data_IF_135024054515
#
_entry.id   IF_135024054515
#
_cell.length_a   1.000
_cell.length_b   1.000
_cell.length_c   1.000
_cell.angle_alpha   90.00
_cell.angle_beta   90.00
_cell.angle_gamma   90.00
#
_symmetry.space_group_name_H-M   'P 1'
#
loop_
_entity.id
_entity.type
_entity.pdbx_description
1 polymer ?
#
# COMPACT_ATOMS: atom_id res chain seq x y z
N UNK A 1 -47.53 25.67 -29.52
CA UNK A 1 -47.87 24.62 -28.99
C UNK A 1 -46.83 23.64 -29.40
N UNK A 2 -46.28 23.00 -28.06
CA UNK A 2 -45.21 22.50 -28.53
C UNK A 2 -45.85 21.08 -28.29
N UNK A 3 -45.77 20.26 -29.91
CA UNK A 3 -46.41 19.03 -30.33
C UNK A 3 -46.21 17.89 -29.57
N UNK A 4 -47.09 17.07 -29.09
CA UNK A 4 -46.66 15.97 -28.27
C UNK A 4 -45.75 14.87 -28.41
N UNK A 5 -45.97 14.83 -30.10
CA UNK A 5 -45.00 13.91 -30.91
C UNK A 5 -43.21 14.09 -30.20
N UNK A 6 -42.73 15.76 -30.15
CA UNK A 6 -41.54 15.93 -29.52
C UNK A 6 -41.03 16.23 -28.30
N UNK A 7 -42.39 15.55 -27.65
CA UNK A 7 -41.96 15.46 -25.97
C UNK A 7 -41.75 13.62 -25.76
N UNK A 8 -42.52 13.16 -26.71
CA UNK A 8 -42.31 11.44 -26.97
C UNK A 8 -41.21 11.11 -27.81
N UNK A 9 -40.19 11.65 -28.76
CA UNK A 9 -39.32 12.05 -28.72
C UNK A 9 -38.05 11.71 -28.05
N UNK A 10 -37.99 12.87 -27.36
CA UNK A 10 -36.71 13.09 -26.22
C UNK A 10 -37.45 12.08 -25.30
N UNK A 11 -38.32 11.26 -24.94
CA UNK A 11 -38.59 10.80 -23.82
C UNK A 11 -38.19 9.22 -24.48
N UNK A 12 -38.07 8.76 -25.27
CA UNK A 12 -37.57 7.89 -26.32
C UNK A 12 -36.05 7.73 -26.24
N UNK A 13 -35.51 8.85 -26.70
CA UNK A 13 -34.14 8.83 -26.49
C UNK A 13 -33.71 8.83 -24.97
N UNK A 14 -33.71 9.50 -24.29
CA UNK A 14 -33.47 9.50 -23.24
C UNK A 14 -33.51 8.26 -22.58
N UNK A 15 -34.55 7.39 -23.03
CA UNK A 15 -34.38 6.12 -22.17
C UNK A 15 -33.69 5.08 -23.38
N UNK A 16 -32.78 5.47 -24.29
CA UNK A 16 -32.22 4.99 -25.35
C UNK A 16 -30.81 4.91 -24.92
N UNK A 17 -30.45 6.48 -24.22
CA UNK A 17 -29.23 6.35 -23.53
C UNK A 17 -28.98 5.89 -22.25
N UNK A 18 -30.00 5.81 -21.44
CA UNK A 18 -29.85 5.35 -19.90
C UNK A 18 -29.82 3.64 -20.13
N UNK A 19 -30.16 2.97 -21.34
CA UNK A 19 -30.17 1.55 -21.18
C UNK A 19 -28.32 1.32 -21.76
N UNK A 20 -28.03 2.28 -22.78
CA UNK A 20 -26.94 2.11 -23.31
C UNK A 20 -25.39 2.41 -22.06
N UNK A 21 -26.22 3.76 -21.56
CA UNK A 21 -25.24 3.81 -20.19
C UNK A 21 -25.25 3.04 -19.45
N UNK A 22 -26.27 2.06 -18.99
CA UNK A 22 -25.86 1.13 -17.82
C UNK A 22 -25.21 -0.23 -18.41
N UNK A 23 -25.42 -0.74 -20.05
CA UNK A 23 -24.46 -1.56 -20.37
C UNK A 23 -23.43 -1.27 -20.73
N UNK A 24 -22.36 -0.40 -20.98
CA UNK A 24 -21.38 -0.13 -20.98
C UNK A 24 -20.65 -0.21 -19.98
N UNK A 25 -21.52 0.71 -18.28
CA UNK A 25 -21.24 0.75 -17.30
C UNK A 25 -20.83 -0.80 -16.40
N UNK A 26 -21.81 -1.57 -16.25
CA UNK A 26 -21.68 -3.29 -16.56
C UNK A 26 -20.70 -3.74 -17.17
N UNK A 27 -19.95 -3.72 -18.56
CA UNK A 27 -19.30 -4.02 -19.10
C UNK A 27 -17.80 -3.61 -18.59
N UNK A 28 -17.52 -2.33 -17.91
CA UNK A 28 -16.73 -1.23 -17.56
C UNK A 28 -16.45 -1.87 -16.63
N UNK A 29 -17.52 -2.43 -15.14
CA UNK A 29 -16.88 -2.90 -14.31
C UNK A 29 -16.37 -4.66 -14.18
N UNK A 30 -16.88 -5.50 -15.34
CA UNK A 30 -16.77 -6.84 -15.39
C UNK A 30 -14.99 -6.30 -16.95
N UNK A 31 -14.53 -5.67 -17.02
CA UNK A 31 -13.64 -5.46 -17.36
C UNK A 31 -12.45 -5.23 -16.22
N UNK A 32 -12.78 -4.56 -15.49
CA UNK A 32 -12.47 -3.48 -14.20
C UNK A 32 -11.80 -4.92 -13.34
N UNK A 33 -12.90 -5.99 -12.96
CA UNK A 33 -12.70 -7.16 -12.33
C UNK A 33 -11.61 -8.05 -12.70
N UNK A 34 -11.70 -8.20 -14.40
CA UNK A 34 -10.81 -9.10 -15.03
C UNK A 34 -9.65 -8.53 -15.24
N UNK A 35 -9.61 -7.13 -15.29
CA UNK A 35 -8.17 -6.82 -14.98
C UNK A 35 -7.03 -6.81 -14.06
N UNK A 36 -7.93 -6.73 -12.56
CA UNK A 36 -7.64 -6.54 -11.67
C UNK A 36 -7.22 -8.26 -10.97
N UNK A 37 -7.83 -8.63 -11.09
CA UNK A 37 -7.43 -10.38 -11.56
C UNK A 37 -6.05 -10.73 -11.82
N UNK A 38 -6.16 -9.93 -13.17
CA UNK A 38 -4.69 -10.22 -14.10
C UNK A 38 -3.87 -10.27 -13.59
N UNK A 39 -3.85 -8.70 -13.19
CA UNK A 39 -3.10 -7.28 -12.34
C UNK A 39 -2.16 -8.52 -11.73
N UNK A 40 -3.08 -9.33 -10.50
CA UNK A 40 -2.94 -10.04 -9.29
C UNK A 40 -2.20 -11.37 -9.81
N UNK A 41 -2.44 -11.63 -10.93
CA UNK A 41 -1.25 -13.00 -11.55
C UNK A 41 -0.33 -12.35 -12.02
N UNK A 42 -0.30 -11.04 -12.64
CA UNK A 42 1.15 -10.42 -13.11
C UNK A 42 1.93 -10.26 -11.96
N UNK A 43 1.66 -9.69 -11.12
CA UNK A 43 2.23 -9.60 -9.56
C UNK A 43 3.32 -10.63 -8.96
N UNK A 44 2.10 -11.80 -8.87
CA UNK A 44 2.52 -13.03 -8.11
C UNK A 44 3.69 -13.58 -9.31
N UNK A 45 4.01 -13.93 -10.56
CA UNK A 45 5.07 -14.03 -11.48
C UNK A 45 6.43 -13.04 -11.17
N UNK A 46 6.05 -11.34 -10.81
CA UNK A 46 7.27 -10.88 -10.24
C UNK A 46 7.57 -11.50 -8.65
N UNK A 47 6.89 -11.86 -8.07
CA UNK A 47 7.24 -12.53 -6.56
C UNK A 47 7.94 -14.19 -6.96
N UNK A 48 7.34 -14.72 -7.84
CA UNK A 48 8.22 -15.71 -8.05
C UNK A 48 9.63 -15.73 -8.57
N UNK A 49 9.60 -14.69 -9.49
CA UNK A 49 11.22 -14.50 -9.92
C UNK A 49 12.35 -13.69 -8.72
N UNK A 50 11.72 -12.92 -7.55
CA UNK A 50 12.51 -12.18 -7.08
C UNK A 50 12.84 -13.29 -5.48
N UNK A 51 12.02 -14.28 -5.38
CA UNK A 51 12.27 -15.43 -4.45
C UNK A 51 13.71 -15.71 -4.50
N UNK A 52 14.67 -15.97 -3.09
CA UNK A 52 15.63 -17.12 -2.57
C UNK A 52 15.00 -18.25 -3.57
N UNK A 53 16.47 -18.42 -4.41
CA UNK A 53 16.38 -19.89 -5.06
C UNK A 53 16.50 -21.00 -4.08
N UNK A 54 15.12 -21.67 -3.51
CA UNK A 54 15.33 -22.48 -2.39
C UNK A 54 16.55 -23.52 -2.70
N UNK A 55 17.20 -23.24 -1.68
CA UNK A 55 18.79 -23.62 -1.10
C UNK A 55 18.25 -25.14 -0.63
N UNK A 56 17.91 -25.87 -1.81
CA UNK A 56 17.13 -27.27 -1.81
C UNK A 56 17.46 -27.98 -2.40
N UNK A 57 18.93 -28.70 -2.89
CA UNK A 57 19.39 -30.09 -3.29
C UNK A 57 19.72 -29.57 -4.69
N UNK A 58 21.44 -29.56 -4.87
CA UNK A 58 21.73 -29.76 -5.71
C UNK A 58 21.29 -31.10 -6.28
N UNK A 59 20.79 -30.69 -6.85
CA UNK A 59 20.68 -32.73 -8.20
C UNK A 59 20.84 -31.98 -9.54
N UNK A 60 21.76 -32.19 -10.33
CA UNK A 60 21.79 -32.09 -12.16
C UNK A 60 20.97 -30.59 -12.43
N UNK A 61 20.74 -30.06 -12.48
CA UNK A 61 19.44 -28.84 -12.93
C UNK A 61 20.27 -27.67 -14.19
N UNK A 62 20.88 -27.72 -14.65
CA UNK A 62 21.81 -26.75 -15.23
C UNK A 62 20.90 -26.99 -16.36
N UNK A 63 20.30 -27.67 -17.15
CA UNK A 63 19.34 -28.07 -17.98
C UNK A 63 17.88 -27.21 -17.72
N UNK A 64 17.42 -27.03 -16.48
CA UNK A 64 16.12 -27.01 -16.01
C UNK A 64 15.80 -25.45 -15.68
N UNK A 65 17.02 -24.57 -15.71
CA UNK A 65 17.04 -23.32 -15.55
C UNK A 65 17.00 -22.15 -16.77
N UNK A 66 17.26 -22.74 -17.87
CA UNK A 66 17.18 -21.87 -18.69
C UNK A 66 15.75 -22.54 -19.55
N UNK A 67 15.29 -23.53 -19.44
CA UNK A 67 14.02 -24.12 -20.06
C UNK A 67 12.97 -23.50 -18.93
N UNK A 68 13.19 -22.74 -18.04
CA UNK A 68 11.83 -22.41 -16.76
C UNK A 68 12.31 -20.82 -16.59
N UNK A 69 13.32 -20.53 -17.03
CA UNK A 69 13.17 -18.89 -17.43
C UNK A 69 12.72 -18.60 -19.03
N UNK A 70 13.02 -19.16 -19.96
CA UNK A 70 12.35 -19.35 -21.20
C UNK A 70 10.28 -19.53 -20.89
N UNK A 71 10.31 -19.61 -20.22
CA UNK A 71 8.63 -20.06 -20.24
C UNK A 71 8.10 -19.23 -19.26
N UNK A 72 8.58 -18.37 -18.72
CA UNK A 72 8.68 -17.74 -17.66
C UNK A 72 8.84 -16.15 -18.20
N UNK A 73 9.75 -16.32 -19.02
CA UNK A 73 9.92 -14.81 -20.19
C UNK A 73 8.40 -14.76 -20.90
N UNK A 74 8.16 -16.07 -21.91
CA UNK A 74 6.71 -16.35 -22.23
C UNK A 74 5.25 -15.63 -21.92
N UNK A 75 5.61 -15.97 -20.62
CA UNK A 75 4.51 -16.13 -19.54
C UNK A 75 4.21 -14.75 -19.46
N UNK A 76 5.38 -13.94 -18.83
CA UNK A 76 5.43 -12.61 -18.85
C UNK A 76 5.11 -11.25 -20.31
N UNK A 77 5.55 -11.88 -21.33
CA UNK A 77 4.95 -11.55 -22.69
C UNK A 77 3.54 -11.51 -22.71
N UNK A 78 2.86 -13.10 -22.85
CA UNK A 78 1.83 -13.36 -22.75
C UNK A 78 0.88 -12.51 -22.14
N UNK A 79 1.15 -12.48 -20.70
CA UNK A 79 0.47 -11.96 -19.66
C UNK A 79 -0.03 -10.30 -20.11
N UNK A 80 1.29 -9.54 -20.20
CA UNK A 80 1.51 -8.22 -20.47
C UNK A 80 0.91 -7.83 -21.87
N UNK A 81 1.32 -8.53 -22.73
CA UNK A 81 -0.21 -8.12 -23.87
C UNK A 81 -1.89 -8.54 -23.51
N UNK A 82 -2.00 -9.49 -22.89
CA UNK A 82 -3.47 -9.50 -22.61
C UNK A 82 -4.06 -8.52 -21.75
N UNK A 83 -3.19 -8.06 -20.43
CA UNK A 83 -3.50 -6.74 -19.70
C UNK A 83 -3.23 -5.44 -20.67
N UNK A 84 -2.40 -5.06 -21.74
CA UNK A 84 -2.37 -3.95 -22.28
C UNK A 84 -3.90 -4.25 -22.79
N UNK A 85 -4.52 -5.45 -24.07
CA UNK A 85 -5.35 -5.31 -24.69
C UNK A 85 -6.77 -5.10 -23.71
N UNK A 86 -6.57 -5.31 -22.67
CA UNK A 86 -8.07 -5.15 -21.84
C UNK A 86 -7.86 -3.67 -20.98
N UNK A 87 -6.75 -3.46 -20.96
CA UNK A 87 -6.69 -2.31 -20.31
C UNK A 87 -7.26 -0.79 -22.01
N UNK A 88 -6.83 -1.16 -22.60
CA UNK A 88 -7.39 -0.05 -23.93
C UNK A 88 -8.73 -0.76 -24.46
N UNK A 89 -8.79 -1.61 -23.98
CA UNK A 89 -10.64 -1.93 -24.26
C UNK A 89 -11.32 -1.38 -23.46
N UNK A 90 -10.65 -1.19 -21.93
CA UNK A 90 -11.85 -0.52 -20.77
C UNK A 90 -11.09 1.21 -21.20
N UNK A 91 -10.57 1.20 -21.75
CA UNK A 91 -10.52 2.78 -22.31
C UNK A 91 -11.22 3.26 -23.39
N UNK A 92 -11.42 2.54 -24.64
CA UNK A 92 -12.44 2.32 -25.41
C UNK A 92 -14.06 2.56 -25.12
N UNK A 93 -14.11 1.66 -23.92
CA UNK A 93 -15.62 1.66 -23.40
C UNK A 93 -15.54 3.15 -22.31
N UNK A 94 -14.36 3.93 -21.65
CA UNK A 94 -15.17 4.83 -20.83
C UNK A 94 -15.08 5.85 -21.85
N UNK A 95 -14.37 5.78 -23.17
CA UNK A 95 -14.42 6.68 -24.20
C UNK A 95 -16.36 6.51 -24.64
N UNK A 96 -16.79 5.57 -25.12
CA UNK A 96 -17.80 5.67 -25.66
C UNK A 96 -18.68 5.88 -24.62
N UNK A 97 -18.76 6.27 -23.31
CA UNK A 97 -18.77 6.57 -22.30
C UNK A 97 -19.43 7.82 -22.19
N UNK A 98 -18.19 8.35 -22.50
CA UNK A 98 -17.83 9.64 -22.12
C UNK A 98 -18.71 10.16 -23.69
N UNK A 99 -19.03 9.88 -24.69
CA UNK A 99 -19.18 10.38 -26.24
C UNK A 99 -20.57 10.09 -25.99
N UNK A 100 -21.42 9.31 -25.21
CA UNK A 100 -22.93 9.29 -24.82
C UNK A 100 -23.60 10.10 -23.79
N UNK A 101 -22.54 10.65 -23.34
CA UNK A 101 -23.15 11.74 -22.37
C UNK A 101 -22.86 13.16 -22.84
N UNK A 102 -21.75 13.42 -23.84
CA UNK A 102 -21.24 14.92 -24.46
C UNK A 102 -22.67 15.49 -24.94
N UNK A 103 -23.27 14.61 -25.23
CA UNK A 103 -24.41 15.71 -26.09
C UNK A 103 -25.84 15.57 -25.51
N UNK A 104 -25.94 14.67 -24.09
CA UNK A 104 -27.45 14.45 -23.67
C UNK A 104 -27.28 15.34 -21.83
N UNK A 105 -28.41 15.06 -21.63
CA UNK A 105 -29.16 16.17 -20.22
C UNK A 105 -28.43 15.34 -18.92
N UNK A 106 -27.60 14.31 -18.94
CA UNK A 106 -27.12 13.12 -18.30
C UNK A 106 -25.69 13.98 -17.86
N UNK A 107 -25.28 14.48 -18.60
CA UNK A 107 -23.76 16.01 -18.71
C UNK A 107 -24.25 16.96 -17.15
N UNK A 108 -25.43 16.87 -17.07
CA UNK A 108 -25.99 17.58 -15.67
C UNK A 108 -25.63 17.15 -14.63
N UNK A 109 -26.13 15.62 -14.46
CA UNK A 109 -26.19 14.69 -13.44
C UNK A 109 -24.81 14.52 -12.88
N UNK A 110 -24.92 15.16 -11.51
CA UNK A 110 -23.63 15.17 -11.02
C UNK A 110 -23.46 13.37 -10.47
N UNK A 111 -24.27 12.84 -10.03
CA UNK A 111 -24.04 11.00 -10.38
C UNK A 111 -23.40 10.47 -11.26
N UNK A 112 -23.62 10.56 -12.74
CA UNK A 112 -23.44 10.62 -13.71
C UNK A 112 -21.91 10.62 -13.79
N UNK A 113 -21.57 12.08 -13.74
CA UNK A 113 -20.31 12.49 -13.91
C UNK A 113 -18.89 12.27 -12.69
N UNK A 114 -19.62 12.13 -11.32
CA UNK A 114 -18.65 11.41 -10.32
C UNK A 114 -18.29 9.94 -10.94
N UNK A 115 -19.04 9.16 -11.66
CA UNK A 115 -19.24 7.73 -11.79
C UNK A 115 -18.17 7.81 -13.25
N UNK A 116 -18.29 8.41 -13.91
CA UNK A 116 -17.39 8.90 -15.18
C UNK A 116 -16.36 9.29 -14.83
N UNK A 117 -15.71 10.17 -13.96
CA UNK A 117 -14.56 10.04 -12.83
C UNK A 117 -13.81 8.76 -12.68
N UNK A 118 -14.59 8.69 -11.77
CA UNK A 118 -14.20 7.03 -10.85
C UNK A 118 -13.80 6.21 -11.98
N UNK A 119 -14.41 6.02 -13.51
CA UNK A 119 -14.12 4.87 -14.25
C UNK A 119 -12.75 5.61 -14.91
N UNK A 120 -12.53 6.60 -14.76
CA UNK A 120 -11.04 7.13 -15.15
C UNK A 120 -9.97 7.20 -14.73
N UNK A 121 -10.45 7.57 -13.19
CA UNK A 121 -9.41 7.02 -12.07
C UNK A 121 -8.95 5.79 -11.52
N UNK A 122 -9.59 4.81 -11.81
CA UNK A 122 -9.53 3.27 -11.90
C UNK A 122 -8.99 3.30 -12.78
N UNK A 123 -9.03 3.55 -14.16
CA UNK A 123 -8.09 2.77 -15.76
C UNK A 123 -6.47 3.49 -15.19
N UNK A 124 -6.39 4.60 -14.34
CA UNK A 124 -4.96 5.09 -14.43
C UNK A 124 -4.14 4.51 -13.24
N UNK A 125 -5.10 4.40 -12.41
CA UNK A 125 -4.41 3.42 -11.49
C UNK A 125 -4.18 1.84 -11.96
N UNK A 126 -5.05 1.62 -12.46
CA UNK A 126 -4.38 0.11 -13.37
C UNK A 126 -3.32 0.26 -14.42
N UNK A 127 -3.19 1.26 -15.06
CA UNK A 127 -2.06 1.98 -15.82
C UNK A 127 -0.76 1.74 -15.50
N UNK A 128 -0.83 2.79 -14.08
CA UNK A 128 -0.08 3.04 -13.22
C UNK A 128 0.97 1.73 -12.80
N UNK A 129 -0.26 0.80 -12.22
CA UNK A 129 -0.01 -0.13 -11.23
C UNK A 129 0.59 -1.24 -12.71
N UNK A 130 0.46 -1.39 -13.68
CA UNK A 130 0.96 -2.43 -14.97
C UNK A 130 2.19 -2.08 -15.14
N UNK A 131 2.40 -0.54 -15.57
CA UNK A 131 3.24 -0.01 -15.84
C UNK A 131 4.65 -0.43 -14.92
N UNK A 132 4.10 -0.11 -13.26
CA UNK A 132 5.03 -0.44 -12.28
C UNK A 132 5.48 -1.89 -11.94
N UNK A 133 4.30 -3.01 -12.27
CA UNK A 133 4.98 -4.32 -11.94
C UNK A 133 5.81 -4.50 -13.08
N UNK A 134 5.08 -4.16 -14.75
CA UNK A 134 5.84 -4.66 -15.78
C UNK A 134 7.62 -3.66 -15.79
N UNK A 135 7.85 -3.29 -15.07
CA UNK A 135 8.97 -2.37 -14.81
C UNK A 135 9.71 -3.89 -13.85
N UNK A 136 9.46 -4.01 -12.79
CA UNK A 136 9.60 -4.84 -11.94
C UNK A 136 10.16 -6.07 -12.47
N UNK A 137 9.00 -7.03 -12.72
CA UNK A 137 9.15 -8.11 -13.47
C UNK A 137 10.51 -7.89 -14.32
N UNK A 138 10.59 -6.97 -15.61
CA UNK A 138 11.97 -6.72 -16.83
C UNK A 138 12.79 -6.90 -15.58
N UNK A 139 13.52 -5.96 -14.67
CA UNK A 139 14.47 -6.20 -13.91
C UNK A 139 14.61 -7.14 -13.43
N UNK A 140 13.68 -7.69 -12.98
CA UNK A 140 13.95 -9.04 -12.59
C UNK A 140 14.21 -10.52 -13.33
N UNK A 141 13.91 -10.36 -15.06
CA UNK A 141 14.14 -11.55 -16.07
C UNK A 141 15.37 -10.72 -16.00
N UNK A 142 15.93 -9.68 -16.47
CA UNK A 142 17.09 -9.15 -16.99
C UNK A 142 18.45 -9.53 -15.79
N UNK A 143 18.04 -9.41 -14.60
CA UNK A 143 18.53 -10.18 -13.37
C UNK A 143 19.36 -11.47 -13.74
N UNK A 144 17.97 -11.94 -13.78
CA UNK A 144 17.74 -13.43 -13.97
C UNK A 144 18.64 -14.08 -15.07
N UNK A 145 18.82 -13.08 -16.63
CA UNK A 145 18.93 -13.72 -17.67
C UNK A 145 20.79 -13.47 -17.82
N UNK A 146 21.13 -12.38 -16.82
CA UNK A 146 22.57 -12.41 -16.24
C UNK A 146 23.49 -13.55 -15.38
N UNK A 147 22.26 -13.65 -14.56
CA UNK A 147 22.96 -14.70 -13.62
C UNK A 147 22.87 -16.26 -14.60
N UNK A 148 22.07 -16.50 -15.39
CA UNK A 148 22.24 -18.02 -15.98
C UNK A 148 23.37 -17.59 -17.46
N UNK A 149 23.83 -16.79 -17.59
CA UNK A 149 24.68 -15.76 -18.54
C UNK A 149 26.08 -16.60 -17.82
N UNK A 150 26.30 -16.19 -16.25
CA UNK A 150 27.58 -16.10 -15.99
C UNK A 150 27.41 -17.65 -15.39
N UNK A 151 26.45 -18.47 -15.25
CA UNK A 151 26.85 -19.75 -14.95
C UNK A 151 26.91 -20.44 -15.71
N UNK A 152 26.29 -20.35 -16.71
CA UNK A 152 26.37 -21.11 -18.43
C UNK A 152 28.15 -21.25 -18.86
N UNK A 153 28.90 -20.24 -18.59
CA UNK A 153 30.00 -20.11 -18.73
C UNK A 153 31.27 -20.85 -17.87
N UNK A 154 30.91 -21.77 -17.18
CA UNK A 154 31.33 -22.16 -15.91
C UNK A 154 31.51 -23.92 -16.72
N UNK A 155 30.85 -23.97 -17.48
CA UNK A 155 30.90 -25.85 -18.09
C UNK A 155 31.63 -25.57 -19.57
N UNK A 156 31.79 -24.92 -19.97
CA UNK A 156 31.91 -25.32 -21.25
C UNK A 156 33.62 -24.24 -21.68
N UNK A 157 34.15 -23.84 -20.51
CA UNK A 157 35.39 -23.61 -20.79
C UNK A 157 36.80 -24.06 -21.11
N UNK A 158 36.72 -24.85 -22.41
CA UNK A 158 38.16 -25.64 -22.90
C UNK A 158 38.94 -24.97 -23.06
N UNK A 159 39.21 -23.61 -22.71
CA UNK A 159 40.16 -22.74 -22.66
C UNK A 159 41.69 -23.38 -22.16
N UNK A 160 42.25 -24.15 -22.60
CA UNK A 160 43.96 -24.34 -22.15
C UNK A 160 43.98 -22.37 -22.17
N UNK A 161 45.19 -22.37 -20.70
CA UNK A 161 45.98 -21.46 -20.78
C UNK A 161 46.21 -21.91 -19.12
N UNK A 162 47.52 -22.10 -18.64
CA UNK A 162 48.31 -22.03 -17.39
C UNK A 162 47.69 -20.92 -16.65
N UNK A 163 48.22 -21.65 -15.35
CA UNK A 163 48.64 -21.11 -13.67
C UNK A 163 48.90 -19.97 -13.10
N UNK A 164 48.38 -19.05 -14.08
CA UNK A 164 48.54 -17.43 -13.40
C UNK A 164 47.19 -16.75 -12.91
N UNK A 165 46.10 -17.11 -12.84
CA UNK A 165 44.26 -16.52 -12.55
C UNK A 165 44.02 -16.71 -11.23
N UNK A 166 44.43 -17.05 -10.35
CA UNK A 166 44.42 -17.02 -8.56
C UNK A 166 44.49 -15.66 -7.79
N UNK A 167 45.62 -14.73 -8.80
CA UNK A 167 45.76 -13.23 -7.67
C UNK A 167 44.70 -12.60 -8.30
N UNK A 168 43.93 -12.38 -9.76
CA UNK A 168 42.91 -11.83 -10.01
C UNK A 168 41.87 -11.73 -9.53
N UNK A 169 41.42 -12.91 -9.56
CA UNK A 169 39.91 -13.41 -8.67
C UNK A 169 39.83 -12.56 -7.44
N UNK A 170 41.15 -12.45 -6.40
CA UNK A 170 40.95 -11.83 -5.54
C UNK A 170 41.14 -10.48 -5.48
N UNK A 171 42.22 -10.16 -6.27
CA UNK A 171 41.74 -8.67 -6.41
C UNK A 171 40.48 -7.88 -7.26
N UNK A 172 39.95 -8.68 -7.67
CA UNK A 172 38.94 -7.99 -8.49
C UNK A 172 37.45 -7.92 -7.52
N UNK A 173 37.52 -8.79 -6.52
CA UNK A 173 36.79 -8.84 -5.66
C UNK A 173 37.49 -7.76 -4.69
N UNK A 174 38.54 -7.71 -3.80
CA UNK A 174 39.02 -6.65 -3.54
C UNK A 174 38.87 -5.13 -3.96
N UNK A 175 38.49 -4.93 -5.69
CA UNK A 175 38.75 -3.79 -6.11
C UNK A 175 37.20 -3.36 -6.26
N UNK A 176 36.01 -4.37 -5.97
CA UNK A 176 34.66 -4.40 -6.12
C UNK A 176 33.89 -3.98 -4.58
N UNK A 177 34.84 -4.34 -3.78
CA UNK A 177 34.70 -3.90 -2.08
C UNK A 177 35.07 -2.38 -2.16
N UNK A 178 35.78 -2.22 -2.54
CA UNK A 178 36.42 -0.83 -2.73
C UNK A 178 35.70 0.00 -3.41
N UNK A 179 34.75 -0.27 -4.52
CA UNK A 179 33.74 0.64 -4.93
C UNK A 179 32.63 0.54 -3.79
N UNK A 180 32.33 -0.76 -3.76
CA UNK A 180 31.00 -1.00 -2.27
C UNK A 180 31.52 0.53 -0.81
N UNK A 181 32.73 0.68 -1.04
CA UNK A 181 32.88 1.52 0.47
C UNK A 181 32.84 2.30 -0.10
N UNK A 182 33.61 2.92 -1.85
CA UNK A 182 33.27 4.72 -1.76
C UNK A 182 31.79 4.43 -2.40
N UNK A 183 30.79 4.31 -2.87
CA UNK A 183 29.25 4.41 -2.84
C UNK A 183 29.00 4.37 -1.78
N UNK A 184 28.84 3.51 -0.57
CA UNK A 184 28.51 4.13 1.26
C UNK A 184 28.91 5.23 1.45
N UNK A 185 30.16 5.59 1.07
CA UNK A 185 30.48 6.97 1.55
C UNK A 185 30.17 8.19 1.12
N UNK A 186 29.95 7.99 -0.05
CA UNK A 186 28.92 8.83 -1.10
C UNK A 186 27.70 9.20 -0.51
N UNK A 187 26.50 8.17 -0.52
CA UNK A 187 25.74 7.70 0.48
C UNK A 187 25.70 8.72 1.78
N UNK A 188 26.51 8.48 2.43
CA UNK A 188 26.64 9.40 3.98
C UNK A 188 26.96 10.42 3.75
N UNK A 189 27.61 10.64 3.00
CA UNK A 189 27.74 12.66 2.32
C UNK A 189 26.24 12.86 2.25
N UNK A 190 25.80 12.20 1.10
CA UNK A 190 24.56 12.63 0.71
C UNK A 190 23.16 12.90 2.45
N UNK A 191 23.55 11.44 3.12
CA UNK A 191 22.86 11.34 4.70
C UNK A 191 23.03 12.93 5.49
N UNK A 192 23.74 13.44 5.13
CA UNK A 192 24.73 14.40 6.63
C UNK A 192 24.38 15.31 5.73
N UNK A 193 24.50 15.92 4.14
CA UNK A 193 23.63 16.97 3.70
C UNK A 193 22.44 17.09 3.89
N UNK A 194 21.49 16.23 4.02
CA UNK A 194 20.09 16.26 4.26
C UNK A 194 19.96 16.33 5.61
N UNK A 195 20.39 16.18 6.37
CA UNK A 195 20.67 16.32 7.98
C UNK A 195 21.29 17.76 8.33
N UNK A 196 22.46 18.11 7.97
CA UNK A 196 22.36 19.19 8.19
C UNK A 196 21.54 20.71 7.22
N UNK A 197 20.81 20.35 6.30
CA UNK A 197 19.69 21.22 5.76
C UNK A 197 18.61 21.36 6.33
N UNK A 198 18.27 20.01 7.19
CA UNK A 198 17.16 19.87 7.87
C UNK A 198 17.37 20.47 9.41
N UNK A 199 18.48 20.30 9.87
CA UNK A 199 19.01 20.94 11.05
C UNK A 199 18.90 22.59 10.78
N UNK A 200 19.44 23.24 9.48
CA UNK A 200 19.53 24.39 9.12
C UNK A 200 17.94 25.00 9.01
N UNK A 201 16.97 24.11 8.42
CA UNK A 201 15.77 24.93 8.57
C UNK A 201 14.87 24.73 9.67
N UNK A 202 15.17 23.80 10.62
CA UNK A 202 14.77 23.62 11.98
C UNK A 202 15.15 24.43 12.96
N UNK A 203 16.33 25.51 12.30
CA UNK A 203 17.03 26.17 13.37
C UNK A 203 15.89 27.78 12.63
N UNK A 204 15.89 27.78 11.49
CA UNK A 204 15.13 28.95 10.73
C UNK A 204 13.72 28.84 11.04
N UNK A 205 12.83 27.70 11.33
CA UNK A 205 11.99 27.50 11.91
C UNK A 205 11.50 27.84 13.13
N UNK A 206 12.60 27.70 14.16
CA UNK A 206 12.75 27.89 15.99
C UNK A 206 12.90 29.20 15.58
N UNK A 207 13.73 30.01 14.71
CA UNK A 207 13.93 31.73 14.92
C UNK A 207 13.04 32.00 14.59
N UNK A 208 12.16 31.59 13.67
CA UNK A 208 10.92 32.17 13.34
C UNK A 208 9.35 32.13 14.48
N UNK A 209 9.48 31.06 14.65
CA UNK A 209 8.47 31.03 16.06
C UNK A 209 8.92 31.45 17.12
N UNK A 210 10.23 32.40 17.24
CA UNK A 210 10.42 32.74 18.51
C UNK A 210 10.09 34.43 18.18
N UNK A 211 10.18 34.69 16.88
CA UNK A 211 9.88 36.07 16.46
C UNK A 211 8.32 36.00 16.21
N UNK A 212 7.33 35.33 16.44
CA UNK A 212 6.04 34.97 15.92
C UNK A 212 5.57 35.04 17.52
N UNK A 213 6.41 34.43 18.32
CA UNK A 213 5.92 34.50 19.94
C UNK A 213 6.33 35.92 20.33
N UNK A 214 7.58 36.45 20.28
CA UNK A 214 7.67 37.79 20.49
C UNK A 214 6.62 38.87 19.95
N UNK A 215 5.98 38.86 18.79
CA UNK A 215 5.21 39.46 18.06
C UNK A 215 3.70 39.40 18.97
N UNK A 216 3.58 38.11 19.26
CA UNK A 216 2.06 37.39 20.12
C UNK A 216 2.18 38.40 21.98
N UNK A 217 3.83 38.49 21.99
CA UNK A 217 3.68 39.18 23.25
C UNK A 217 3.26 40.43 23.83
N UNK A 218 4.29 40.82 22.30
CA UNK A 218 3.53 42.22 22.29
C UNK A 218 2.09 42.64 22.00
N UNK A 219 1.49 42.12 21.03
CA UNK A 219 -0.11 41.98 20.36
C UNK A 219 -0.37 41.87 22.03
N UNK A 220 -0.41 41.03 23.35
CA UNK A 220 -0.95 40.65 24.40
C UNK A 220 -0.69 41.96 25.30
N UNK A 221 0.56 42.57 24.76
CA UNK A 221 0.76 43.59 26.14
C UNK A 221 -0.30 45.04 25.27
N UNK A 222 -0.17 45.06 24.27
CA UNK A 222 -0.76 46.18 23.26
C UNK A 222 -2.30 46.17 23.27
N UNK A 223 -2.81 45.52 23.89
CA UNK A 223 -4.51 44.70 23.32
C UNK A 223 -4.75 43.70 24.72
N UNK A 224 -4.83 44.50 26.05
CA UNK A 224 -5.21 43.50 26.95
C UNK A 224 -7.09 42.88 26.90
N UNK A 225 -7.69 43.11 26.21
CA UNK A 225 -8.94 42.10 25.69
C UNK A 225 -8.48 40.94 24.63
N UNK A 226 -7.09 41.43 23.94
CA UNK A 226 -6.72 39.51 23.69
C UNK A 226 -5.91 39.10 24.81
N UNK A 227 -5.49 39.39 25.67
CA UNK A 227 -5.09 38.78 26.87
C UNK A 227 -6.36 38.12 27.23
N UNK A 228 -7.51 38.84 27.63
CA UNK A 228 -8.70 38.01 28.50
C UNK A 228 -9.09 36.94 27.29
N UNK A 229 -9.40 37.07 26.28
CA UNK A 229 -9.79 36.16 25.43
C UNK A 229 -8.53 35.05 24.82
N UNK A 230 -7.02 34.78 25.12
CA UNK A 230 -6.48 34.14 25.66
C UNK A 230 -6.57 33.36 27.00
N UNK A 231 -6.40 33.71 27.91
CA UNK A 231 -6.77 33.37 28.76
C UNK A 231 -7.93 32.73 28.97
N UNK A 232 -9.25 33.06 28.67
CA UNK A 232 -10.39 32.35 28.50
C UNK A 232 -10.30 30.95 27.77
N UNK A 233 -9.81 31.17 26.80
CA UNK A 233 -9.24 29.88 25.72
C UNK A 233 -8.07 28.74 25.97
N UNK A 234 -7.55 29.39 27.46
CA UNK A 234 -6.49 28.71 28.26
C UNK A 234 -7.00 28.01 29.29
N UNK A 235 -8.50 28.59 29.73
CA UNK A 235 -8.80 28.31 30.58
C UNK A 235 -10.13 26.97 30.06
N UNK A 236 -10.66 27.33 28.79
CA UNK A 236 -11.58 26.07 28.36
C UNK A 236 -11.11 24.85 27.84
N UNK A 237 -9.53 25.30 27.56
CA UNK A 237 -8.64 23.96 27.35
C UNK A 237 -8.00 23.11 28.54
N UNK A 238 -8.28 23.97 29.59
CA UNK A 238 -8.07 22.67 30.92
C UNK A 238 -8.95 22.30 30.85
N UNK A 239 -9.92 22.61 30.93
CA UNK A 239 -11.29 22.58 31.99
C UNK A 239 -11.55 21.16 31.01
N UNK A 240 -11.70 20.87 30.10
CA UNK A 240 -11.82 20.29 28.59
C UNK A 240 -11.17 18.81 29.14
N UNK A 241 -10.01 19.18 29.26
CA UNK A 241 -8.89 17.98 29.66
C UNK A 241 -9.11 17.52 30.96
N UNK A 242 -9.48 18.47 32.17
CA UNK A 242 -10.00 17.90 33.47
C UNK A 242 -10.98 17.03 33.25
N UNK A 243 -12.12 17.56 32.66
CA UNK A 243 -13.45 16.90 32.59
C UNK A 243 -13.11 15.40 31.48
N UNK A 244 -12.26 15.73 30.64
CA UNK A 244 -12.16 14.03 30.18
C UNK A 244 -11.14 13.08 30.91
N UNK A 245 -9.96 13.49 31.71
CA UNK A 245 -9.92 13.33 32.95
C UNK A 245 -10.23 12.60 33.90
N UNK A 246 -11.26 12.96 34.39
CA UNK A 246 -12.39 12.87 35.63
C UNK A 246 -13.34 11.49 34.89
N UNK A 247 -13.43 11.61 33.64
CA UNK A 247 -14.24 10.66 32.90
C UNK A 247 -13.83 9.57 32.98
N UNK A 248 -12.18 9.41 32.35
CA UNK A 248 -11.90 8.36 32.26
C UNK A 248 -11.31 7.59 33.83
N UNK A 249 -11.15 8.26 34.85
CA UNK A 249 -10.83 7.94 36.40
C UNK A 249 -12.01 7.34 36.30
N UNK A 250 -13.27 7.78 36.59
CA UNK A 250 -14.58 7.19 36.58
C UNK A 250 -14.83 5.56 35.87
N UNK A 251 -14.54 5.64 35.04
CA UNK A 251 -14.48 4.52 34.03
C UNK A 251 -13.30 3.71 34.74
N UNK A 252 -12.33 3.98 35.14
CA UNK A 252 -11.46 2.82 35.21
C UNK A 252 -11.90 2.23 36.63
N UNK A 253 -12.64 3.15 37.77
CA UNK A 253 -12.89 2.74 39.11
C UNK A 253 -13.84 1.87 38.61
N UNK A 254 -15.32 2.21 38.05
CA UNK A 254 -16.33 0.67 37.74
C UNK A 254 -15.04 0.01 36.95
N UNK A 255 -14.77 -0.34 36.10
CA UNK A 255 -13.87 -1.38 35.58
C UNK A 255 -12.96 -1.85 37.06
N UNK A 256 -12.47 -1.57 37.69
CA UNK A 256 -11.59 -2.27 38.49
C UNK A 256 -13.14 -3.10 39.47
N UNK A 257 -14.14 -2.00 40.23
CA UNK A 257 -14.79 -2.43 41.06
C UNK A 257 -15.48 -4.16 40.79
N UNK A 258 -15.86 -3.82 39.04
CA UNK A 258 -16.63 -5.04 37.90
C UNK A 258 -15.24 -6.48 38.51
N UNK A 259 -13.96 -5.75 38.25
CA UNK A 259 -12.78 -6.94 38.15
C UNK A 259 -12.89 -8.01 39.86
N UNK A 260 -13.32 -6.79 40.76
CA UNK A 260 -13.08 -7.71 41.97
C UNK A 260 -14.33 -8.19 42.21
N UNK A 261 -15.27 -7.61 42.07
CA UNK A 261 -16.80 -8.57 41.76
C UNK A 261 -16.82 -10.17 41.26
N UNK A 262 -16.08 -10.01 40.00
CA UNK A 262 -15.66 -11.42 39.13
C UNK A 262 -14.50 -12.27 39.92
N UNK A 263 -13.48 -11.36 40.21
CA UNK A 263 -12.93 -12.52 41.58
C UNK A 263 -12.96 -12.61 42.67
N UNK A 264 -14.43 -12.03 43.56
CA UNK A 264 -14.92 -12.66 45.06
C UNK A 264 -15.61 -13.85 43.94
N UNK A 265 -16.91 -13.68 43.07
CA UNK A 265 -17.28 -14.66 42.95
C UNK A 265 -16.49 -16.27 42.29
N UNK A 266 -16.04 -15.81 41.81
CA UNK A 266 -14.57 -16.88 41.46
C UNK A 266 -13.99 -17.62 42.11
N UNK A 267 -13.90 -17.20 43.49
CA UNK A 267 -13.27 -17.29 44.54
C UNK A 267 -13.73 -18.10 45.24
N UNK A 268 -15.35 -17.57 46.30
CA UNK A 268 -16.19 -18.32 46.61
C UNK A 268 -16.73 -20.02 45.72
N UNK A 269 -16.48 -19.92 43.99
CA UNK A 269 -17.19 -20.60 43.82
C UNK A 269 -15.71 -21.66 43.47
N UNK A 270 -14.49 -21.85 43.51
CA UNK A 270 -13.71 -22.64 43.99
C UNK A 270 -13.55 -23.18 45.33
N UNK A 271 -13.65 -22.33 46.13
CA UNK A 271 -13.94 -22.92 47.61
C UNK A 271 -15.07 -23.97 48.17
N UNK A 272 -16.44 -23.81 47.18
CA UNK A 272 -17.37 -24.23 47.69
C UNK A 272 -16.96 -25.61 46.51
N UNK A 273 -16.93 -25.66 45.55
CA UNK A 273 -16.17 -26.61 44.50
C UNK A 273 -15.21 -27.78 45.38
N UNK A 274 -13.66 -26.93 46.22
CA UNK A 274 -12.83 -27.99 47.03
C UNK A 274 -14.27 -28.48 48.43
N UNK A 275 -14.46 -27.59 49.15
CA UNK A 275 -15.69 -27.87 50.04
C UNK A 275 -16.64 -29.65 49.47
N UNK A 276 -17.06 -29.42 48.25
CA UNK A 276 -18.06 -30.32 47.83
C UNK A 276 -17.09 -31.53 47.30
N UNK A 277 -15.81 -30.97 46.86
CA UNK A 277 -14.87 -32.47 46.47
C UNK A 277 -14.15 -33.02 47.55
N UNK A 278 -14.02 -32.33 48.77
CA UNK A 278 -13.25 -32.66 49.85
C UNK A 278 -14.34 -33.83 50.70
N UNK A 279 -15.97 -33.22 50.68
CA UNK A 279 -16.81 -34.53 51.06
C UNK A 279 -17.08 -35.36 50.48
N UNK A 280 -16.99 -34.93 49.20
CA UNK A 280 -17.23 -36.33 48.25
C UNK A 280 -16.28 -37.76 48.02
N UNK A 281 -14.89 -37.20 48.54
CA UNK A 281 -13.81 -38.04 48.74
C UNK A 281 -13.46 -38.78 49.97
N UNK A 282 -14.11 -37.82 50.87
CA UNK A 282 -14.58 -38.51 52.69
C UNK A 282 -15.73 -39.82 52.40
N UNK A 283 -17.04 -39.33 51.36
CA UNK A 283 -18.08 -40.38 51.70
C UNK A 283 -17.30 -41.54 50.60
N UNK A 284 -16.51 -41.25 49.97
CA UNK A 284 -15.91 -42.65 48.65
C UNK A 284 -15.60 -43.41 49.77
N UNK A 285 -14.61 -42.83 50.33
CA UNK A 285 -13.32 -43.40 51.33
C UNK A 285 -14.36 -44.46 52.69
N UNK A 286 -15.62 -44.30 52.98
CA UNK A 286 -16.42 -44.98 53.52
C UNK A 286 -17.41 -46.01 53.07
N UNK A 287 -17.82 -45.64 52.02
CA UNK A 287 -17.96 -46.52 51.20
C UNK A 287 -17.45 -48.35 50.40
#
# INVERSE_FOLDING_TARGET
LISPLFFVEMSNDNSFIARNWEELRRRARSLESDINTKLLNFSKLGSSLGGPPQLGVITDSEKRDSAYLSTSQNRFETLSLDIRTMLDKLNDINEQMSELIRGSAYVKNPAVCHTMERHRDILLDYNHEFKRTHANIKVLLEREVLFTSSVGDVGECKINLNNDGLNNRKNDFLLKEHDHIKSSDRLLEDQIGIALATKESLLNQKLGLKGVAKKLNTLTKRYPAVHSVMQKIHMRKRRLFWQTLNKLTALNIEVLQIRIGISAVLCLGYWLYFCLYQSWVILAAMI
#
